data_IF_384604778843
#
_entry.id   IF_384604778843
#
_cell.length_a   1.000
_cell.length_b   1.000
_cell.length_c   1.000
_cell.angle_alpha   90.00
_cell.angle_beta   90.00
_cell.angle_gamma   90.00
#
_symmetry.space_group_name_H-M   'P 1'
#
loop_
_entity.id
_entity.type
_entity.pdbx_description
1 polymer ?
#
# COMPACT_ATOMS: atom_id res chain seq x y z
N UNK A 1 -22.78 -2.33 -5.00
CA UNK A 1 -21.59 -3.19 -4.71
C UNK A 1 -21.38 -2.83 -3.24
N UNK A 2 -20.90 -3.71 -2.64
CA UNK A 2 -20.14 -3.56 -1.38
C UNK A 2 -18.82 -4.16 -1.42
N UNK A 3 -18.30 -2.43 -0.91
CA UNK A 3 -16.55 -2.67 -0.65
C UNK A 3 -16.63 -2.14 0.53
N UNK A 4 -15.07 -3.43 1.04
CA UNK A 4 -14.37 -2.87 2.58
C UNK A 4 -12.41 -2.52 2.22
N UNK A 5 -12.17 -1.54 2.92
CA UNK A 5 -11.11 -1.18 2.87
C UNK A 5 -10.11 -1.60 4.14
N UNK A 6 -9.05 -2.61 3.67
CA UNK A 6 -8.21 -3.43 4.82
C UNK A 6 -7.20 -2.57 4.60
N UNK A 7 -6.66 -2.32 5.71
CA UNK A 7 -5.75 -1.45 5.78
C UNK A 7 -4.76 -2.23 7.29
N UNK A 8 -3.40 -2.45 6.65
CA UNK A 8 -1.85 -1.87 7.46
C UNK A 8 -0.96 -1.71 7.20
N UNK A 9 -1.25 -0.81 8.69
CA UNK A 9 -0.60 0.27 9.03
C UNK A 9 0.59 0.05 10.57
N UNK A 10 1.76 0.14 10.61
CA UNK A 10 2.13 -0.09 11.45
C UNK A 10 2.55 1.65 12.31
N UNK A 11 2.64 2.79 11.42
CA UNK A 11 3.64 3.86 12.04
C UNK A 11 2.39 4.71 11.65
N UNK A 12 0.91 4.24 10.79
CA UNK A 12 -0.14 5.56 10.96
C UNK A 12 -0.62 6.00 9.92
N UNK A 13 0.30 6.36 8.24
CA UNK A 13 0.05 6.52 7.36
C UNK A 13 -0.68 6.13 6.52
N UNK A 14 -0.85 4.96 6.34
CA UNK A 14 -1.88 3.73 5.56
C UNK A 14 -2.93 3.67 6.30
N UNK A 15 -2.77 3.97 7.35
CA UNK A 15 -4.04 4.15 7.93
C UNK A 15 -4.84 5.43 7.94
N UNK A 16 -4.34 6.54 7.97
CA UNK A 16 -4.77 7.89 7.62
C UNK A 16 -5.29 7.57 5.84
N UNK A 17 -4.66 7.01 5.06
CA UNK A 17 -5.10 6.74 4.05
C UNK A 17 -6.53 5.95 3.53
N UNK A 18 -5.95 4.94 4.74
CA UNK A 18 -7.92 4.12 4.08
C UNK A 18 -8.46 4.73 5.32
N UNK A 19 -8.65 5.83 5.98
CA UNK A 19 -10.14 6.21 6.65
C UNK A 19 -10.11 7.52 5.59
N UNK A 20 -9.56 7.96 5.08
CA UNK A 20 -9.98 8.82 4.30
C UNK A 20 -10.64 8.51 3.15
N UNK A 21 -10.00 7.02 2.41
CA UNK A 21 -10.74 7.03 1.45
C UNK A 21 -11.87 6.20 1.60
N UNK A 22 -12.22 6.03 2.58
CA UNK A 22 -13.26 4.92 3.40
C UNK A 22 -14.63 6.32 3.39
N UNK A 23 -13.94 7.15 4.09
CA UNK A 23 -14.69 8.59 4.00
C UNK A 23 -15.39 9.00 2.64
N UNK A 24 -14.28 9.31 1.25
CA UNK A 24 -14.65 9.49 -0.02
C UNK A 24 -15.54 8.88 -0.48
N UNK A 25 -15.60 7.32 -0.39
CA UNK A 25 -16.17 6.39 -1.16
C UNK A 25 -17.40 5.77 -0.22
N UNK A 26 -17.62 5.77 0.85
CA UNK A 26 -18.63 5.38 1.93
C UNK A 26 -18.71 4.00 2.17
N UNK A 27 -16.93 3.66 2.23
CA UNK A 27 -17.22 2.65 2.02
C UNK A 27 -16.92 1.70 3.87
N UNK A 28 -16.97 0.72 3.86
CA UNK A 28 -16.47 -0.13 5.45
C UNK A 28 -15.04 -0.19 5.35
N UNK A 29 -14.62 -0.41 6.55
CA UNK A 29 -12.90 -0.21 6.53
C UNK A 29 -12.85 -1.20 7.64
N UNK A 30 -11.55 -1.81 8.42
CA UNK A 30 -11.38 -2.15 8.89
C UNK A 30 -9.47 -2.86 9.00
N UNK A 31 -8.73 -2.93 10.17
CA UNK A 31 -7.41 -3.41 10.33
C UNK A 31 -7.46 -4.97 10.00
N UNK A 32 -6.19 -5.06 8.86
CA UNK A 32 -5.77 -6.11 8.96
C UNK A 32 -5.90 -7.39 10.13
N UNK A 33 -5.51 -7.08 11.26
CA UNK A 33 -5.32 -7.89 12.52
C UNK A 33 -6.86 -8.20 12.74
N UNK A 34 -7.87 -7.52 12.33
CA UNK A 34 -9.40 -7.82 12.92
C UNK A 34 -9.85 -8.20 11.72
N UNK A 35 -9.43 -8.82 10.26
CA UNK A 35 -10.32 -9.70 9.68
C UNK A 35 -10.94 -10.85 10.06
N UNK A 36 -12.36 -10.54 10.07
CA UNK A 36 -13.02 -11.74 10.25
C UNK A 36 -13.46 -12.82 8.88
N UNK A 37 -14.44 -12.06 7.91
CA UNK A 37 -14.50 -12.97 6.94
C UNK A 37 -14.89 -11.57 5.92
N UNK A 38 -14.34 -12.00 4.78
CA UNK A 38 -14.46 -10.45 3.53
C UNK A 38 -15.64 -11.46 2.79
N UNK A 39 -16.44 -12.84 2.95
CA UNK A 39 -17.33 -13.49 2.30
C UNK A 39 -18.61 -12.46 1.63
N UNK A 40 -18.99 -11.17 1.87
CA UNK A 40 -19.76 -10.71 1.51
C UNK A 40 -19.39 -9.46 0.36
N UNK A 41 -18.26 -8.78 0.12
CA UNK A 41 -17.72 -8.17 -0.15
C UNK A 41 -17.65 -8.47 -1.93
N UNK A 42 -18.07 -7.62 -2.84
CA UNK A 42 -17.44 -7.81 -3.73
C UNK A 42 -16.15 -7.04 -4.23
N UNK A 43 -16.07 -6.16 -3.78
CA UNK A 43 -14.57 -5.11 -3.87
C UNK A 43 -13.90 -5.41 -2.39
N UNK A 44 -12.49 -5.68 -2.57
CA UNK A 44 -11.63 -5.71 -1.57
C UNK A 44 -10.53 -4.67 -2.01
N UNK A 45 -10.49 -3.52 -1.10
CA UNK A 45 -8.97 -2.60 -1.02
C UNK A 45 -8.32 -3.08 -0.37
N UNK A 46 -7.09 -3.62 -0.37
CA UNK A 46 -5.86 -3.62 0.54
C UNK A 46 -5.42 -2.44 0.68
N UNK A 47 -5.32 -1.97 1.81
CA UNK A 47 -4.01 -0.74 1.32
C UNK A 47 -2.59 -1.19 2.69
N UNK A 48 -1.70 -1.31 2.23
CA UNK A 48 -0.54 -1.96 3.46
C UNK A 48 0.33 -1.40 3.20
N UNK A 49 1.11 -0.42 4.34
CA UNK A 49 2.72 -0.23 4.31
C UNK A 49 3.45 -1.61 3.91
N UNK A 50 4.37 -0.89 3.06
CA UNK A 50 6.06 -1.10 2.57
C UNK A 50 6.53 -1.57 3.88
N UNK A 51 7.17 -2.64 4.30
CA UNK A 51 8.67 -2.60 5.24
C UNK A 51 8.96 -3.95 4.14
N UNK A 52 10.12 -4.22 4.99
CA UNK A 52 11.45 -4.98 4.81
C UNK A 52 10.63 -6.68 4.59
N UNK A 53 9.33 -6.32 5.20
CA UNK A 53 8.63 -8.22 5.10
C UNK A 53 7.49 -8.14 4.00
N UNK A 54 7.81 -6.90 3.47
CA UNK A 54 6.70 -6.74 2.24
C UNK A 54 5.07 -5.84 2.74
N UNK A 55 4.22 -6.10 1.98
CA UNK A 55 3.12 -4.79 2.23
C UNK A 55 2.31 -5.93 3.56
N UNK A 56 2.24 -4.92 4.82
CA UNK A 56 1.90 -5.22 5.72
C UNK A 56 0.43 -5.71 5.81
N UNK A 57 -0.12 -6.94 6.26
CA UNK A 57 -1.17 -7.45 6.25
C UNK A 57 -1.68 -8.37 4.66
N UNK A 58 -1.49 -7.73 3.65
CA UNK A 58 -1.82 -8.34 2.56
C UNK A 58 -1.82 -9.60 2.64
N UNK A 59 -0.80 -11.07 3.01
CA UNK A 59 -1.20 -12.29 3.28
C UNK A 59 -2.36 -12.55 4.46
N UNK A 60 -2.77 -11.98 5.04
CA UNK A 60 -3.98 -11.73 6.06
C UNK A 60 -5.32 -11.66 5.43
N UNK A 61 -5.29 -10.28 4.29
CA UNK A 61 -6.46 -10.49 3.40
C UNK A 61 -6.48 -11.44 2.29
N UNK A 62 -5.48 -11.98 2.00
CA UNK A 62 -5.53 -12.99 1.00
C UNK A 62 -6.12 -14.20 1.33
N UNK A 63 -5.55 -14.46 2.32
CA UNK A 63 -6.22 -16.08 2.93
C UNK A 63 -7.56 -15.71 3.57
N UNK A 64 -8.14 -14.26 3.76
CA UNK A 64 -9.56 -14.38 3.66
C UNK A 64 -10.34 -13.76 2.23
N UNK A 65 -9.98 -13.60 1.48
CA UNK A 65 -10.41 -13.20 0.02
C UNK A 65 -10.96 -14.15 -0.46
N UNK A 66 -12.20 -13.68 -0.96
CA UNK A 66 -13.81 -14.46 -1.70
C UNK A 66 -13.01 -14.74 -3.17
N UNK A 67 -13.67 -16.28 -3.44
CA UNK A 67 -12.92 -16.57 -5.07
C UNK A 67 -13.50 -15.76 -5.84
N UNK A 68 -14.46 -14.92 -6.29
CA UNK A 68 -14.84 -14.34 -6.61
C UNK A 68 -14.97 -12.84 -6.56
N UNK A 69 -14.11 -12.52 -5.50
CA UNK A 69 -13.97 -11.00 -5.01
C UNK A 69 -13.42 -10.39 -6.35
N UNK A 70 -12.97 -8.71 -6.24
CA UNK A 70 -11.82 -7.96 -7.00
C UNK A 70 -11.07 -7.33 -5.56
N UNK A 71 -10.17 -7.31 -6.40
CA UNK A 71 -9.01 -6.82 -5.18
C UNK A 71 -8.33 -5.67 -5.94
N UNK A 72 -7.65 -4.40 -5.17
CA UNK A 72 -7.42 -3.45 -5.24
C UNK A 72 -6.10 -3.67 -4.23
N UNK A 73 -4.96 -3.28 -4.72
CA UNK A 73 -3.63 -3.66 -4.07
C UNK A 73 -3.14 -2.34 -3.66
N UNK A 74 -3.06 -1.42 -2.49
CA UNK A 74 -2.59 -0.05 -2.73
C UNK A 74 -1.45 -0.13 -1.60
N UNK A 75 -0.28 0.02 -2.16
CA UNK A 75 0.98 -0.10 -1.31
C UNK A 75 1.33 1.62 -0.81
N UNK A 76 1.67 1.31 0.79
CA UNK A 76 1.96 2.74 1.14
C UNK A 76 3.34 3.23 1.17
N UNK A 77 4.30 3.22 0.88
CA UNK A 77 5.83 3.40 0.84
C UNK A 77 6.77 5.12 0.64
N UNK A 78 7.61 4.89 1.17
CA UNK A 78 9.17 6.32 1.26
C UNK A 78 8.99 6.33 -0.22
N UNK A 79 9.70 5.38 -0.91
CA UNK A 79 9.76 5.59 -2.40
C UNK A 79 8.71 6.24 -3.30
N UNK A 80 9.51 7.41 -4.20
CA UNK A 80 9.02 8.00 -5.03
C UNK A 80 8.23 7.23 -5.58
N UNK A 81 7.17 7.85 -5.81
CA UNK A 81 5.99 6.73 -6.99
C UNK A 81 5.77 7.17 -8.03
N UNK A 82 6.84 8.14 -8.62
CA UNK A 82 6.74 8.69 -9.89
C UNK A 82 8.21 8.37 -10.33
N UNK A 83 8.83 7.88 -10.02
CA UNK A 83 10.12 7.06 -10.43
C UNK A 83 9.77 5.69 -10.82
N UNK A 84 10.10 5.48 -12.42
CA UNK A 84 9.71 4.19 -12.78
C UNK A 84 10.35 3.08 -12.41
N UNK A 85 11.99 3.21 -11.47
CA UNK A 85 12.12 1.98 -10.73
C UNK A 85 12.25 1.88 -9.43
N UNK A 86 11.21 2.82 -8.66
CA UNK A 86 10.43 2.16 -7.01
C UNK A 86 9.14 1.67 -7.68
N UNK A 87 8.43 1.92 -8.89
CA UNK A 87 7.87 1.50 -9.46
C UNK A 87 7.44 0.20 -9.83
N UNK A 88 8.66 -0.31 -10.40
CA UNK A 88 9.00 -1.62 -11.28
C UNK A 88 9.50 -2.73 -10.04
N UNK A 89 10.21 -1.96 -9.09
CA UNK A 89 10.58 -2.67 -7.28
C UNK A 89 9.47 -3.03 -7.00
N UNK A 90 8.57 -1.93 -6.24
CA UNK A 90 7.23 -2.71 -5.75
C UNK A 90 6.54 -3.51 -6.53
N UNK A 91 6.52 -3.29 -7.69
CA UNK A 91 5.72 -4.48 -8.42
C UNK A 91 6.15 -5.90 -8.47
N UNK A 92 7.63 -6.01 -8.77
CA UNK A 92 8.40 -7.49 -8.67
C UNK A 92 8.03 -8.09 -6.78
N UNK A 93 8.15 -6.92 -5.72
CA UNK A 93 7.88 -7.12 -4.53
C UNK A 93 6.47 -7.80 -4.02
N UNK A 94 5.57 -7.31 -5.26
CA UNK A 94 3.94 -7.50 -5.19
C UNK A 94 4.03 -9.51 -5.92
N UNK A 95 4.32 -9.51 -6.63
CA UNK A 95 4.50 -10.61 -7.44
C UNK A 95 4.85 -11.82 -6.76
N UNK A 96 5.44 -11.64 -5.74
CA UNK A 96 6.15 -12.46 -4.48
C UNK A 96 5.28 -12.50 -4.19
N UNK A 97 3.90 -12.05 -3.30
CA UNK A 97 3.20 -12.17 -2.40
C UNK A 97 2.19 -12.47 -2.71
N UNK A 98 2.06 -12.22 -3.80
CA UNK A 98 0.31 -12.71 -4.35
C UNK A 98 0.27 -13.55 -5.05
N UNK A 99 -0.83 -14.53 -5.30
CA UNK A 99 -1.14 -15.57 -6.29
C UNK A 99 -1.07 -15.20 -7.52
N UNK A 100 -0.35 -15.41 -8.68
CA UNK A 100 -0.46 -15.03 -9.87
C UNK A 100 -1.89 -14.96 -10.52
N UNK A 101 -2.59 -15.99 -10.06
CA UNK A 101 -4.26 -16.03 -10.47
C UNK A 101 -5.02 -14.33 -9.98
N UNK A 102 -5.33 -14.54 -8.89
CA UNK A 102 -5.50 -13.39 -7.86
C UNK A 102 -4.59 -11.95 -8.50
N UNK A 103 -3.27 -12.07 -8.65
CA UNK A 103 -2.43 -10.36 -8.93
C UNK A 103 -2.90 -10.00 -10.87
N UNK A 104 -3.19 -10.98 -11.70
CA UNK A 104 -3.31 -10.36 -13.29
C UNK A 104 -4.72 -9.78 -12.84
N UNK A 105 -5.64 -9.89 -12.04
CA UNK A 105 -6.45 -9.36 -11.95
C UNK A 105 -7.13 -8.25 -11.10
N UNK A 106 -6.16 -8.15 -10.17
CA UNK A 106 -5.92 -6.81 -9.24
C UNK A 106 -5.59 -5.56 -9.59
N UNK A 107 -6.34 -4.68 -9.42
CA UNK A 107 -5.97 -3.52 -9.90
C UNK A 107 -4.59 -2.87 -8.70
N UNK A 108 -3.60 -2.14 -9.24
CA UNK A 108 -2.33 -1.85 -7.73
C UNK A 108 -2.31 -0.57 -8.11
N UNK A 109 -2.39 -0.17 -7.30
CA UNK A 109 -1.98 1.19 -6.87
C UNK A 109 -0.75 1.54 -5.88
N UNK A 110 -0.07 2.80 -5.65
CA UNK A 110 1.12 2.85 -4.82
C UNK A 110 0.66 4.58 -4.78
N UNK A 111 0.89 4.83 -2.89
CA UNK A 111 0.86 5.86 -2.69
C UNK A 111 2.08 5.77 -2.00
N UNK A 112 2.68 7.69 -1.74
CA UNK A 112 3.85 7.76 -1.11
C UNK A 112 3.31 8.49 0.27
N UNK A 113 4.40 7.59 1.49
CA UNK A 113 3.85 8.07 2.53
C UNK A 113 5.18 8.47 3.32
N UNK A 114 5.19 8.47 5.07
CA UNK A 114 5.91 9.54 5.71
C UNK A 114 6.30 8.45 6.88
N UNK A 115 7.86 9.32 7.39
CA UNK A 115 8.08 8.50 8.29
C UNK A 115 8.76 9.77 9.34
N UNK A 116 8.55 9.13 10.69
CA UNK A 116 9.22 9.67 11.67
C UNK A 116 10.03 8.71 12.34
N UNK A 117 11.56 9.35 12.35
CA UNK A 117 12.41 8.27 13.24
C UNK A 117 12.69 8.46 14.05
N UNK A 118 11.59 9.00 15.04
CA UNK A 118 11.84 9.47 16.68
C UNK A 118 10.65 8.61 16.91
N UNK A 119 9.72 7.85 15.93
CA UNK A 119 8.65 7.01 16.64
C UNK A 119 8.65 5.26 15.98
N UNK A 120 9.85 5.10 15.34
CA UNK A 120 9.77 4.37 14.99
C UNK A 120 10.91 3.05 16.15
N UNK A 121 10.37 2.03 16.14
CA UNK A 121 10.51 0.84 17.26
C UNK A 121 12.07 0.86 17.28
N UNK A 122 12.36 0.01 17.82
CA UNK A 122 14.22 -0.15 18.14
C UNK A 122 14.16 -1.38 17.11
N UNK A 123 13.19 -2.39 16.79
CA UNK A 123 14.01 -2.78 15.42
C UNK A 123 14.20 -2.28 13.93
N UNK A 124 13.11 -1.53 13.93
CA UNK A 124 13.03 -0.91 12.43
C UNK A 124 13.67 0.03 12.47
N UNK A 125 14.32 0.83 13.71
CA UNK A 125 15.72 1.54 13.81
C UNK A 125 16.62 1.26 13.29
N UNK A 126 16.66 0.18 14.02
CA UNK A 126 18.25 -0.61 13.97
C UNK A 126 18.40 -1.47 12.31
N UNK A 127 17.49 -1.73 11.22
CA UNK A 127 17.31 -1.80 10.13
C UNK A 127 17.80 -0.77 9.47
N UNK A 128 16.92 0.27 9.46
CA UNK A 128 17.44 1.61 8.87
C UNK A 128 18.70 1.73 9.14
N UNK A 129 19.25 1.82 9.98
CA UNK A 129 20.56 2.19 10.06
C UNK A 129 21.57 1.56 10.05
N UNK A 130 21.34 0.70 10.00
CA UNK A 130 22.41 -0.78 9.22
C UNK A 130 21.96 -0.49 7.41
N UNK A 131 20.81 -0.36 6.80
CA UNK A 131 20.52 0.02 6.01
C UNK A 131 21.30 1.26 5.42
N UNK A 132 20.90 2.61 6.02
CA UNK A 132 21.84 3.83 5.89
C UNK A 132 23.25 3.59 5.66
N UNK A 133 23.84 3.15 6.67
CA UNK A 133 25.02 2.54 6.59
C UNK A 133 25.61 1.51 5.68
N UNK A 134 24.84 1.42 5.03
CA UNK A 134 25.65 0.28 3.89
C UNK A 134 25.39 0.97 2.71
N UNK A 135 23.63 1.82 2.29
CA UNK A 135 23.61 2.61 1.18
C UNK A 135 25.03 4.05 0.70
N UNK A 136 24.95 4.83 2.26
CA UNK A 136 25.63 6.03 2.08
C UNK A 136 27.25 5.33 2.31
N UNK A 137 27.71 4.28 2.01
CA UNK A 137 29.03 3.97 1.52
C UNK A 137 29.15 3.58 -0.29
N UNK A 138 28.58 3.31 -0.82
CA UNK A 138 28.03 3.33 -2.17
C UNK A 138 28.34 5.23 -2.64
N UNK A 139 28.85 4.97 -3.76
CA UNK A 139 29.99 6.15 -4.72
C UNK A 139 28.14 6.67 -5.24
N UNK A 140 27.63 7.91 -5.03
CA UNK A 140 26.68 8.49 -5.80
C UNK A 140 25.97 8.19 -7.32
N UNK A 141 27.13 7.71 -8.02
CA UNK A 141 26.70 7.33 -9.33
C UNK A 141 26.26 5.99 -9.47
N UNK A 142 26.27 5.35 -8.07
CA UNK A 142 25.54 3.81 -8.13
C UNK A 142 24.69 3.88 -7.62
N UNK A 143 24.19 4.37 -6.36
CA UNK A 143 23.01 4.89 -5.92
C UNK A 143 21.71 4.82 -6.72
N UNK A 144 20.60 4.19 -6.36
CA UNK A 144 19.44 4.09 -6.81
C UNK A 144 18.32 5.46 -6.21
N UNK A 145 17.64 5.46 -7.06
CA UNK A 145 16.39 6.92 -6.30
C UNK A 145 15.97 6.12 -4.74
N UNK A 146 15.66 4.83 -4.71
CA UNK A 146 15.41 4.71 -3.28
C UNK A 146 16.24 4.75 -2.39
N UNK A 147 18.10 4.52 -2.93
CA UNK A 147 18.92 4.64 -1.99
C UNK A 147 19.26 6.40 -1.43
N UNK A 148 18.97 7.15 -2.57
CA UNK A 148 18.97 8.38 -2.34
C UNK A 148 17.88 8.53 -1.12
N UNK A 149 16.70 8.69 -1.46
CA UNK A 149 15.68 9.16 -0.48
C UNK A 149 15.48 7.96 0.78
N UNK A 150 16.67 7.36 1.09
CA UNK A 150 17.11 6.71 2.36
C UNK A 150 17.99 7.44 3.13
N UNK A 151 18.89 7.98 2.28
CA UNK A 151 20.17 8.98 2.82
C UNK A 151 19.24 10.10 3.11
N UNK A 152 18.51 10.55 2.19
CA UNK A 152 17.95 12.02 2.44
C UNK A 152 17.05 12.35 3.55
N UNK A 153 16.42 11.23 3.67
CA UNK A 153 15.00 10.91 5.07
C UNK A 153 15.68 10.67 6.02
N UNK A 154 16.78 10.00 6.07
CA UNK A 154 17.53 9.69 7.16
C UNK A 154 17.62 10.22 9.07
N UNK A 155 17.22 9.89 9.88
CA UNK A 155 17.21 10.55 10.91
C UNK A 155 16.44 11.88 11.14
N UNK A 156 15.50 11.94 9.51
CA UNK A 156 14.58 13.29 9.67
C UNK A 156 13.18 12.43 10.10
N UNK A 157 12.06 13.48 10.13
CA UNK A 157 10.54 13.40 10.33
C UNK A 157 10.10 13.90 8.79
N UNK A 158 9.52 13.50 8.04
CA UNK A 158 8.68 13.78 6.81
C UNK A 158 8.00 12.98 6.76
N UNK A 159 6.81 13.98 5.68
CA UNK A 159 5.38 13.44 5.37
C UNK A 159 5.14 13.79 4.03
N UNK A 160 5.00 12.63 3.22
CA UNK A 160 4.56 13.09 1.92
C UNK A 160 2.69 12.86 1.84
N UNK A 161 2.48 12.83 2.60
CA UNK A 161 0.79 12.29 2.45
C UNK A 161 -0.22 13.60 1.51
N UNK A 162 -0.56 12.67 0.42
CA UNK A 162 -1.13 13.65 -0.32
C UNK A 162 -2.58 12.57 -0.19
N UNK A 163 -3.87 13.21 -0.16
CA UNK A 163 -4.80 12.90 0.05
C UNK A 163 -5.56 12.81 -1.81
N UNK A 164 -4.87 14.16 -2.59
CA UNK A 164 -5.17 14.03 -4.04
C UNK A 164 -5.47 12.82 -5.05
N UNK A 165 -4.08 11.87 -4.19
CA UNK A 165 -3.59 10.60 -4.60
C UNK A 165 -4.65 9.47 -4.47
N UNK A 166 -5.73 9.80 -3.77
CA UNK A 166 -6.80 9.05 -3.45
C UNK A 166 -7.62 8.95 -4.57
N UNK A 167 -8.05 10.06 -4.97
CA UNK A 167 -9.06 10.25 -6.45
C UNK A 167 -8.78 9.30 -7.14
N UNK A 168 -7.78 8.84 -7.83
CA UNK A 168 -7.90 7.92 -9.18
C UNK A 168 -8.64 6.28 -8.34
N UNK A 169 -7.99 6.05 -7.14
CA UNK A 169 -8.78 4.49 -6.97
C UNK A 169 -9.89 5.00 -6.42
N UNK A 170 -10.39 5.92 -6.09
CA UNK A 170 -11.90 6.40 -5.54
C UNK A 170 -12.52 6.23 -7.05
N UNK A 171 -12.33 6.72 -8.16
CA UNK A 171 -13.02 6.74 -9.21
C UNK A 171 -12.67 4.83 -10.03
N UNK A 172 -11.70 4.66 -9.50
CA UNK A 172 -11.76 3.26 -9.97
C UNK A 172 -12.92 2.14 -9.34
N UNK A 173 -13.00 2.45 -7.55
CA UNK A 173 -14.31 1.62 -7.30
C UNK A 173 -15.47 2.30 -7.86
N UNK A 174 -16.13 3.63 -7.89
CA UNK A 174 -16.96 3.26 -8.60
C UNK A 174 -17.22 3.15 -9.63
N UNK A 175 -16.48 3.54 -10.95
CA UNK A 175 -17.07 2.00 -11.84
C UNK A 175 -16.89 0.72 -12.21
N UNK A 176 -16.82 0.65 -10.79
CA UNK A 176 -17.20 -1.10 -10.84
C UNK A 176 -18.55 -1.16 -10.12
N UNK A 177 -18.88 -0.15 -9.63
CA UNK A 177 -20.27 0.22 -9.37
C UNK A 177 -21.22 -0.05 -10.40
N UNK A 178 -20.77 0.98 -11.16
CA UNK A 178 -21.59 0.79 -12.57
C UNK A 178 -21.53 -0.22 -13.57
N UNK A 179 -20.16 -0.96 -13.69
CA UNK A 179 -20.34 -2.23 -14.33
C UNK A 179 -21.01 -3.31 -13.76
N UNK A 180 -21.48 -3.16 -12.60
CA UNK A 180 -21.90 -4.49 -11.99
C UNK A 180 -23.59 -4.24 -12.13
N UNK A 181 -24.01 -3.19 -12.50
CA UNK A 181 -25.24 -2.42 -12.66
C UNK A 181 -25.98 -2.29 -14.12
N UNK A 182 -25.20 -2.78 -14.83
CA UNK A 182 -26.05 -2.55 -16.56
C UNK A 182 -26.35 -3.62 -17.36
N UNK A 183 -28.01 -4.50 -17.04
CA UNK A 183 -28.66 -4.84 -17.70
C UNK A 183 -29.98 -3.50 -18.18
N UNK A 184 -29.50 -3.05 -19.51
CA UNK A 184 -30.54 -2.17 -19.72
C UNK A 184 -30.79 -3.01 -21.38
N UNK A 185 -31.92 -3.03 -21.66
CA UNK A 185 -32.84 -3.67 -22.49
C UNK A 185 -32.63 -3.44 -24.05
#
# INVERSE_FOLDING_TARGET
>A
MQAIIIYGSQYGTTKKYAEKLAEMTNSDICSYDNIKSLSGYDLIVHMGGLYAGGVKGLKQTLKAFPKEGTLFIVTVGLADVHDPENIANIKKSLKSQVPADIYNKAAVFHLRGGIDYSKLGFAHKTMMTLLYKSVKKEPPERQTPENRAIIETFNKKVDFTDFEALKPIAQAMEKKTDSNGGVNP
#
